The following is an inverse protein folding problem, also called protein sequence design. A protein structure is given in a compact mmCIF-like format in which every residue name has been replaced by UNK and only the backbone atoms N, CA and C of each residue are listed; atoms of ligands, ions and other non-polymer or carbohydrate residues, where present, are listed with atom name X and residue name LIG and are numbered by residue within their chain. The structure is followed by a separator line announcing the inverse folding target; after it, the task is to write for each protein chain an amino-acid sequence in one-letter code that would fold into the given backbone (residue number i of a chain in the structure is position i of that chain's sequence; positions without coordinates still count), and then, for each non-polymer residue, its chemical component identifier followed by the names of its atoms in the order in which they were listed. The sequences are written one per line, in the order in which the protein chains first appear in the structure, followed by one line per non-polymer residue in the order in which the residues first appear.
data_IF_862350754940
#
_entry.id   IF_862350754940
#
_cell.length_a   1.000
_cell.length_b   1.000
_cell.length_c   1.000
_cell.angle_alpha   90.00
_cell.angle_beta   90.00
_cell.angle_gamma   90.00
#
_symmetry.space_group_name_H-M   'P 1'
#
loop_
_entity.id
_entity.type
_entity.pdbx_description
1 polymer ?
#
# COMPACT_ATOMS: atom_id res chain seq x y z
N UNK A 1 -9.37 38.63 3.55
CA UNK A 1 -9.65 37.49 2.43
C UNK A 1 -11.09 37.60 2.27
N UNK A 2 -11.06 37.45 0.58
CA UNK A 2 -11.84 37.72 -0.29
C UNK A 2 -13.25 36.10 0.06
N UNK A 3 -14.10 36.10 0.33
CA UNK A 3 -15.26 35.01 1.23
C UNK A 3 -15.79 35.36 -0.11
N UNK A 4 -17.05 34.18 -0.33
CA UNK A 4 -18.38 33.67 -0.68
C UNK A 4 -19.36 34.70 -1.15
N UNK A 5 -19.36 35.80 -0.13
CA UNK A 5 -20.07 36.66 0.28
C UNK A 5 -19.79 37.83 -0.95
N UNK A 6 -18.79 37.84 -1.06
CA UNK A 6 -18.19 39.26 -1.78
C UNK A 6 -18.46 38.57 -3.52
N UNK A 7 -18.29 36.93 -3.36
CA UNK A 7 -18.24 37.00 -5.04
C UNK A 7 -20.00 36.97 -5.28
N UNK A 8 -21.01 36.54 -4.41
CA UNK A 8 -22.11 36.82 -4.58
C UNK A 8 -22.32 38.02 -4.98
N UNK A 9 -22.12 39.44 -4.12
CA UNK A 9 -22.66 40.59 -3.78
C UNK A 9 -22.07 41.05 -5.06
N UNK A 10 -20.63 40.71 -5.75
CA UNK A 10 -20.21 40.88 -7.35
C UNK A 10 -20.88 40.62 -8.31
N UNK A 11 -21.39 39.27 -8.33
CA UNK A 11 -21.84 38.69 -8.99
C UNK A 11 -23.63 39.04 -9.15
N UNK A 12 -24.19 39.67 -7.98
CA UNK A 12 -25.52 40.06 -8.17
C UNK A 12 -26.45 38.54 -8.08
N UNK A 13 -25.89 37.63 -7.33
CA UNK A 13 -26.87 36.45 -6.86
C UNK A 13 -26.87 36.38 -5.74
N UNK A 14 -27.64 35.36 -5.23
CA UNK A 14 -27.44 34.93 -3.95
C UNK A 14 -26.25 34.02 -3.68
N UNK A 15 -25.91 33.49 -2.49
CA UNK A 15 -24.82 32.65 -1.74
C UNK A 15 -25.12 31.24 -2.33
N UNK A 16 -25.89 30.97 -2.37
CA UNK A 16 -26.60 29.64 -2.28
C UNK A 16 -26.36 29.15 -3.93
N UNK A 17 -26.61 30.33 -5.08
CA UNK A 17 -26.49 30.16 -6.22
C UNK A 17 -25.14 30.25 -6.64
N UNK A 18 -23.83 30.72 -6.21
CA UNK A 18 -22.53 30.52 -5.95
C UNK A 18 -22.18 29.40 -5.89
N UNK A 19 -22.27 28.99 -4.82
CA UNK A 19 -22.37 27.67 -4.11
C UNK A 19 -23.16 26.54 -5.19
N UNK A 20 -24.04 27.00 -5.71
CA UNK A 20 -24.09 25.93 -6.96
C UNK A 20 -23.02 26.12 -8.01
N UNK A 21 -22.98 27.06 -8.33
CA UNK A 21 -21.59 27.13 -9.85
C UNK A 21 -20.58 26.54 -9.55
N UNK A 22 -19.84 26.83 -8.16
CA UNK A 22 -18.97 26.50 -8.02
C UNK A 22 -18.29 24.77 -7.51
N UNK A 23 -19.94 23.89 -7.65
CA UNK A 23 -20.21 22.94 -7.20
C UNK A 23 -20.73 21.89 -8.41
N UNK A 24 -21.19 22.73 -9.43
CA UNK A 24 -20.98 22.36 -11.05
C UNK A 24 -23.01 21.68 -10.81
N UNK A 25 -23.22 22.07 -10.38
CA UNK A 25 -25.09 21.77 -10.36
C UNK A 25 -25.50 21.93 -11.95
N UNK A 26 -26.70 21.20 -12.29
CA UNK A 26 -26.67 21.14 -13.60
C UNK A 26 -27.85 22.14 -14.07
N UNK A 27 -28.78 22.57 -12.53
CA UNK A 27 -29.37 23.75 -12.99
C UNK A 27 -29.52 25.06 -12.38
N UNK A 28 -28.65 25.52 -13.26
CA UNK A 28 -27.61 26.76 -13.16
C UNK A 28 -27.53 27.24 -14.87
N UNK A 29 -28.66 28.26 -15.22
CA UNK A 29 -28.09 28.94 -16.24
C UNK A 29 -26.71 29.37 -16.46
N UNK A 30 -26.27 28.92 -18.03
CA UNK A 30 -24.90 29.60 -18.65
C UNK A 30 -24.47 31.22 -18.08
N UNK A 31 -26.13 31.58 -18.31
CA UNK A 31 -25.21 33.00 -18.38
C UNK A 31 -25.11 33.58 -16.63
N UNK A 32 -25.81 33.30 -16.32
CA UNK A 32 -25.39 32.75 -13.89
C UNK A 32 -24.20 32.31 -13.53
N UNK A 33 -23.73 30.97 -14.72
CA UNK A 33 -22.45 30.26 -14.42
C UNK A 33 -21.56 31.24 -14.73
N UNK A 34 -21.63 32.21 -16.18
CA UNK A 34 -20.35 33.31 -16.56
C UNK A 34 -20.46 34.43 -15.26
N UNK A 35 -21.61 35.02 -14.64
CA UNK A 35 -21.54 36.03 -14.11
C UNK A 35 -20.31 35.73 -13.04
N UNK A 36 -20.17 34.55 -12.38
CA UNK A 36 -20.18 33.82 -10.91
C UNK A 36 -19.04 34.07 -11.43
N UNK A 37 -18.15 33.17 -12.48
CA UNK A 37 -16.93 32.73 -12.84
C UNK A 37 -16.21 34.26 -13.12
N UNK A 38 -16.91 35.22 -13.70
CA UNK A 38 -15.84 36.70 -13.68
C UNK A 38 -16.02 36.92 -12.83
N UNK A 39 -16.96 37.50 -11.23
CA UNK A 39 -16.31 37.88 -10.17
C UNK A 39 -15.34 37.01 -9.41
N UNK A 40 -15.54 35.63 -9.43
CA UNK A 40 -14.18 35.08 -8.87
C UNK A 40 -12.99 35.37 -9.77
N UNK A 41 -12.70 35.26 -10.73
CA UNK A 41 -11.34 36.02 -11.55
C UNK A 41 -11.17 37.07 -10.81
N UNK A 42 -11.57 38.46 -11.25
CA UNK A 42 -11.97 39.69 -11.23
C UNK A 42 -11.32 40.04 -9.26
N UNK A 43 -12.15 38.78 -8.63
CA UNK A 43 -12.15 38.93 -6.92
C UNK A 43 -10.65 38.37 -6.81
N UNK A 44 -10.83 37.38 -7.26
CA UNK A 44 -9.15 36.52 -6.74
C UNK A 44 -9.41 35.61 -5.89
N UNK A 45 -11.11 34.84 -5.66
CA UNK A 45 -11.24 34.17 -4.96
C UNK A 45 -10.83 33.42 -4.93
N UNK A 46 -10.64 32.21 -4.30
CA UNK A 46 -10.17 30.87 -4.00
C UNK A 46 -11.03 30.05 -2.83
N UNK A 47 -11.93 28.83 -3.94
CA UNK A 47 -12.87 28.35 -2.46
C UNK A 47 -12.37 27.92 -2.11
N UNK A 48 -12.80 28.06 0.09
CA UNK A 48 -12.06 26.89 0.59
C UNK A 48 -12.50 25.75 0.26
N UNK A 49 -11.62 24.65 -0.01
CA UNK A 49 -11.97 23.49 -0.25
C UNK A 49 -13.02 22.73 1.47
N UNK A 50 -12.47 23.32 2.23
CA UNK A 50 -12.79 22.55 3.60
C UNK A 50 -13.88 23.09 3.97
N UNK A 51 -14.33 24.92 3.78
CA UNK A 51 -15.99 25.16 3.82
C UNK A 51 -16.78 24.67 2.38
N UNK A 52 -16.15 24.07 1.69
CA UNK A 52 -16.93 23.59 0.86
C UNK A 52 -17.92 21.65 0.67
N UNK A 53 -16.46 20.75 1.54
CA UNK A 53 -16.94 19.81 2.36
C UNK A 53 -17.82 19.86 3.04
N UNK A 54 -17.81 20.92 4.36
CA UNK A 54 -19.17 21.14 5.38
C UNK A 54 -20.24 20.91 4.53
N UNK A 55 -20.51 22.25 3.32
CA UNK A 55 -21.80 22.29 2.64
C UNK A 55 -22.28 21.17 1.34
N UNK A 56 -21.23 20.58 1.21
CA UNK A 56 -21.53 19.09 0.28
C UNK A 56 -21.98 17.73 0.68
N UNK A 57 -23.04 16.92 0.38
CA UNK A 57 -23.23 15.88 0.48
C UNK A 57 -22.85 14.97 -0.05
N UNK A 58 -20.85 15.66 -0.48
CA UNK A 58 -20.04 14.27 -0.89
C UNK A 58 -19.49 13.62 0.27
N UNK A 59 -19.56 11.95 0.03
CA UNK A 59 -19.13 10.77 0.75
C UNK A 59 -17.76 11.69 1.05
N UNK A 60 -17.60 11.34 3.16
CA UNK A 60 -16.48 12.24 3.59
C UNK A 60 -15.23 11.64 3.28
N UNK A 61 -14.00 12.59 3.10
CA UNK A 61 -12.84 11.95 3.20
C UNK A 61 -12.30 11.14 3.66
N UNK A 62 -11.25 10.16 2.86
CA UNK A 62 -10.55 8.93 2.83
C UNK A 62 -9.17 9.34 3.11
N UNK A 63 -8.48 8.68 3.94
CA UNK A 63 -7.28 8.57 4.37
C UNK A 63 -6.30 7.18 3.84
N UNK A 64 -5.27 7.01 2.95
CA UNK A 64 -4.13 6.61 2.75
C UNK A 64 -3.02 6.32 3.93
N UNK A 65 -3.18 5.36 4.87
CA UNK A 65 -2.23 5.50 5.67
C UNK A 65 -1.05 4.06 5.44
N UNK A 66 0.31 4.75 5.54
CA UNK A 66 1.28 4.49 4.83
C UNK A 66 1.94 3.71 6.14
N UNK A 67 2.86 3.05 5.99
CA UNK A 67 4.46 2.21 6.45
C UNK A 67 5.47 2.74 5.90
N UNK A 68 6.38 3.41 6.09
CA UNK A 68 7.36 3.68 5.49
C UNK A 68 8.62 3.05 6.14
N UNK A 69 9.17 2.32 5.32
CA UNK A 69 10.56 1.31 5.99
C UNK A 69 11.45 2.89 6.27
N UNK A 70 11.67 3.19 7.40
CA UNK A 70 12.80 4.86 7.71
C UNK A 70 14.05 4.08 7.80
N UNK A 71 14.26 2.55 7.69
CA UNK A 71 15.38 2.17 7.14
C UNK A 71 15.98 1.33 6.13
N UNK A 72 15.32 1.98 5.12
CA UNK A 72 15.28 1.60 3.50
C UNK A 72 16.29 2.91 3.17
N UNK A 73 17.55 2.11 2.74
CA UNK A 73 18.33 3.06 2.06
C UNK A 73 18.06 2.86 0.64
N UNK A 74 17.27 2.16 0.02
CA UNK A 74 16.87 1.95 -1.27
C UNK A 74 15.38 2.67 -1.48
N UNK A 75 15.26 3.43 -2.72
CA UNK A 75 14.25 3.52 -3.02
C UNK A 75 12.92 2.43 -2.82
N UNK A 76 12.07 2.46 -1.94
CA UNK A 76 11.13 1.07 -2.00
C UNK A 76 9.65 1.59 -2.91
N UNK A 77 9.58 0.93 -3.33
CA UNK A 77 9.06 0.91 -4.71
C UNK A 77 7.33 0.55 -4.78
N UNK A 78 7.11 0.28 -4.06
CA UNK A 78 5.87 -0.82 -3.15
C UNK A 78 4.99 0.39 -2.51
N UNK A 79 5.23 1.60 -1.73
CA UNK A 79 4.48 2.36 -1.08
C UNK A 79 3.85 3.42 -2.20
N UNK A 80 4.77 3.76 -3.29
CA UNK A 80 4.66 4.72 -4.27
C UNK A 80 3.79 3.90 -4.97
N UNK A 81 3.67 2.78 -5.71
CA UNK A 81 2.61 1.90 -6.51
C UNK A 81 1.29 1.90 -5.77
N UNK A 82 0.98 1.71 -4.36
CA UNK A 82 -0.08 1.93 -3.80
C UNK A 82 -1.09 3.22 -3.49
N UNK A 83 0.47 4.58 -3.65
CA UNK A 83 0.19 5.40 -3.65
C UNK A 83 -0.77 6.21 -4.85
N UNK A 84 -0.19 5.65 -6.24
CA UNK A 84 -0.41 6.03 -7.20
C UNK A 84 -1.99 5.37 -7.50
N UNK A 85 -1.90 3.98 -7.23
CA UNK A 85 -3.00 3.22 -7.35
C UNK A 85 -4.15 3.66 -6.70
N UNK A 86 -4.19 4.03 -5.37
CA UNK A 86 -5.24 4.71 -4.53
C UNK A 86 -6.10 5.62 -4.85
N UNK A 87 -4.93 7.09 -5.39
CA UNK A 87 -5.33 8.52 -5.80
C UNK A 87 -6.00 8.27 -7.08
N UNK A 88 -5.13 7.49 -8.08
CA UNK A 88 -6.03 7.58 -9.19
C UNK A 88 -7.39 6.98 -9.00
N UNK A 89 -7.97 5.72 -8.52
CA UNK A 89 -8.65 5.07 -8.33
C UNK A 89 -9.90 6.09 -7.10
N UNK A 90 -9.36 6.55 -6.51
CA UNK A 90 -10.10 7.60 -6.03
C UNK A 90 -10.84 9.06 -6.90
N UNK A 91 -9.62 9.31 -7.37
CA UNK A 91 -9.96 10.26 -8.38
C UNK A 91 -11.20 10.19 -9.18
N UNK A 92 -11.17 8.77 -10.13
CA UNK A 92 -12.18 8.00 -10.50
C UNK A 92 -13.54 8.34 -10.29
N UNK A 93 -13.56 7.50 -8.84
CA UNK A 93 -14.78 7.19 -8.04
C UNK A 93 -14.91 8.79 -7.85
N UNK A 94 -14.43 9.98 -7.55
CA UNK A 94 -14.43 11.59 -7.19
C UNK A 94 -14.60 11.50 -5.90
N UNK A 95 -13.87 10.16 -5.24
CA UNK A 95 -13.32 10.72 -3.44
C UNK A 95 -12.14 11.18 -3.55
N UNK A 96 -12.31 12.10 -2.07
CA UNK A 96 -11.36 13.03 -1.44
C UNK A 96 -10.43 11.78 -1.00
N UNK A 97 -9.13 12.06 -1.19
CA UNK A 97 -8.08 10.49 -0.20
C UNK A 97 -7.04 12.02 -0.35
N UNK A 98 -6.47 11.70 1.02
CA UNK A 98 -4.83 12.17 1.48
C UNK A 98 -4.29 11.22 1.85
N UNK A 99 -3.10 11.09 1.96
CA UNK A 99 -1.97 10.49 2.33
C UNK A 99 -1.26 10.67 3.71
N UNK A 100 -1.18 9.71 4.54
CA UNK A 100 -0.85 9.92 5.95
C UNK A 100 0.31 8.94 6.35
N UNK A 101 1.50 8.82 7.13
CA UNK A 101 2.19 8.29 7.40
C UNK A 101 2.09 7.49 8.74
N UNK A 102 2.43 6.43 9.07
CA UNK A 102 2.52 5.80 10.40
C UNK A 102 3.59 6.71 11.42
N UNK A 103 4.19 7.40 11.11
CA UNK A 103 5.63 8.22 11.81
C UNK A 103 4.25 9.52 12.24
N UNK A 104 3.34 9.91 11.21
CA UNK A 104 2.90 11.06 11.85
C UNK A 104 1.83 10.67 12.97
N UNK A 105 1.54 9.48 13.24
CA UNK A 105 0.49 9.30 14.07
C UNK A 105 1.09 8.18 15.07
N UNK A 106 2.40 7.97 14.65
CA UNK A 106 3.01 6.50 16.16
C UNK A 106 3.33 7.35 17.64
N UNK A 107 2.86 7.97 17.64
CA UNK A 107 3.20 8.07 19.05
C UNK A 107 1.75 8.63 19.86
N UNK A 108 0.65 8.59 18.95
CA UNK A 108 -1.13 8.73 19.36
C UNK A 108 -1.15 7.15 20.03
N UNK A 109 -2.09 8.26 20.90
CA UNK A 109 -3.10 7.12 21.61
C UNK A 109 -4.47 7.04 20.93
N UNK A 110 -5.76 5.94 20.99
CA UNK A 110 -6.16 5.40 20.15
C UNK A 110 -7.27 7.17 19.99
N UNK A 111 -7.34 7.86 21.31
CA UNK A 111 -7.91 9.13 21.10
C UNK A 111 -7.61 10.49 20.65
N UNK A 112 -6.27 9.67 20.18
CA UNK A 112 -5.84 11.24 19.71
C UNK A 112 -6.02 11.42 18.41
N UNK A 113 -5.85 10.19 18.00
CA UNK A 113 -5.72 9.44 16.49
C UNK A 113 -7.08 9.82 15.98
N UNK A 114 -8.27 9.37 17.02
CA UNK A 114 -9.64 9.27 16.19
C UNK A 114 -9.89 10.89 16.12
N UNK A 115 -9.20 12.28 17.02
CA UNK A 115 -9.12 13.35 16.93
C UNK A 115 -8.76 14.01 15.83
N UNK A 116 -7.53 13.44 15.79
CA UNK A 116 -6.60 13.63 14.36
C UNK A 116 -7.44 13.68 12.83
N UNK A 117 -7.67 12.01 13.05
CA UNK A 117 -9.09 11.83 11.64
C UNK A 117 -9.77 12.80 11.40
N UNK A 118 -10.65 12.74 12.75
CA UNK A 118 -12.29 13.55 12.66
C UNK A 118 -11.58 14.85 12.57
N UNK A 119 -10.67 15.70 12.73
CA UNK A 119 -10.53 16.84 12.45
C UNK A 119 -10.42 17.17 11.36
N UNK A 120 -9.83 16.45 10.25
CA UNK A 120 -9.60 16.41 8.60
C UNK A 120 -11.20 15.67 8.31
N UNK A 121 -12.22 15.78 8.88
CA UNK A 121 -13.18 15.16 8.20
C UNK A 121 -13.10 13.52 7.57
N UNK A 122 -12.04 13.19 8.17
CA UNK A 122 -11.54 11.81 7.65
C UNK A 122 -12.87 10.54 8.34
N UNK A 123 -13.40 9.69 7.13
CA UNK A 123 -14.67 8.63 7.65
C UNK A 123 -14.31 7.51 7.90
N UNK A 124 -12.87 7.11 6.53
CA UNK A 124 -12.35 5.89 5.68
C UNK A 124 -11.58 5.77 5.83
N UNK A 125 -10.12 4.68 6.24
CA UNK A 125 -9.15 4.58 6.60
C UNK A 125 -8.67 3.52 5.66
N UNK A 126 -7.89 3.53 4.53
CA UNK A 126 -7.17 2.12 3.97
C UNK A 126 -5.72 2.12 4.84
N UNK A 127 -4.99 1.45 5.10
CA UNK A 127 -4.20 0.73 5.81
C UNK A 127 -3.47 -0.52 5.23
N UNK A 128 -1.92 0.30 4.66
CA UNK A 128 -1.03 -0.92 4.75
C UNK A 128 0.34 -0.67 5.11
N UNK A 129 0.28 -2.07 5.71
CA UNK A 129 1.56 -2.65 6.69
C UNK A 129 1.71 -2.66 7.64
N UNK A 130 0.11 -2.65 8.51
CA UNK A 130 0.09 -3.04 9.76
C UNK A 130 0.72 -4.21 10.02
N UNK A 131 1.15 -4.37 10.87
CA UNK A 131 1.76 -5.12 11.76
C UNK A 131 1.42 -5.35 13.17
N UNK A 132 1.93 -6.80 14.00
CA UNK A 132 1.14 -6.91 15.32
C UNK A 132 1.92 -6.13 16.62
N UNK A 133 2.52 -5.40 15.99
CA UNK A 133 3.15 -4.48 16.86
C UNK A 133 2.27 -3.49 16.80
N UNK A 134 1.76 -2.87 16.08
CA UNK A 134 1.02 -1.31 15.99
C UNK A 134 -0.38 -1.41 16.68
N UNK A 135 -0.01 -1.58 18.11
CA UNK A 135 -0.86 -1.70 18.83
C UNK A 135 -2.12 -0.72 18.97
N UNK A 136 -2.06 0.48 19.03
CA UNK A 136 -2.66 1.88 18.69
C UNK A 136 -3.44 1.70 17.87
N UNK A 137 -3.01 1.35 16.64
CA UNK A 137 -3.62 1.29 15.43
C UNK A 137 -4.39 0.46 15.22
N UNK A 138 -4.44 -0.50 15.64
CA UNK A 138 -5.12 -2.30 15.24
C UNK A 138 -6.68 -1.98 16.24
N UNK A 139 -6.12 -1.06 17.64
CA UNK A 139 -7.44 -0.72 18.82
C UNK A 139 -8.34 0.42 18.02
N UNK A 140 -7.90 1.22 17.48
CA UNK A 140 -8.41 2.18 16.28
C UNK A 140 -9.59 2.00 15.31
N UNK A 141 -8.65 0.51 14.80
CA UNK A 141 -9.41 -0.07 14.03
C UNK A 141 -10.77 -1.02 14.15
N UNK A 142 -10.44 -1.24 15.76
CA UNK A 142 -11.03 -2.69 16.06
C UNK A 142 -12.24 -2.00 17.21
N UNK A 143 -12.28 -0.45 17.44
CA UNK A 143 -13.00 0.33 18.00
C UNK A 143 -14.07 0.88 16.87
N UNK A 144 -14.24 0.54 15.46
CA UNK A 144 -15.70 0.49 14.82
C UNK A 144 -15.73 2.62 14.22
N UNK A 145 -14.74 3.32 14.91
CA UNK A 145 -15.31 4.96 14.46
C UNK A 145 -14.97 4.97 13.17
N UNK A 146 -14.27 3.77 12.60
CA UNK A 146 -14.04 4.92 11.07
C UNK A 146 -14.22 3.81 10.28
N UNK A 147 -14.72 3.27 8.79
CA UNK A 147 -14.81 2.24 7.93
C UNK A 147 -13.01 2.13 7.91
N UNK A 148 -12.99 0.67 7.91
CA UNK A 148 -11.57 0.42 7.19
C UNK A 148 -11.52 -0.64 6.43
N UNK A 149 -9.83 -0.54 5.25
CA UNK A 149 -9.88 -2.10 4.26
C UNK A 149 -8.17 -1.92 4.98
N UNK A 150 -8.02 -3.18 5.39
CA UNK A 150 -6.18 -3.40 5.80
C UNK A 150 -5.42 -3.78 4.42
N UNK A 151 -4.55 -3.52 3.89
CA UNK A 151 -3.97 -4.03 3.24
C UNK A 151 -2.98 -4.92 3.92
N UNK A 152 -2.62 -6.46 3.46
CA UNK A 152 -1.59 -7.48 4.02
C UNK A 152 -1.89 -7.68 5.47
N UNK A 153 -3.20 -7.51 6.22
CA UNK A 153 -3.12 -7.50 7.31
C UNK A 153 -4.75 -8.08 7.61
N UNK A 154 -4.66 -9.26 8.39
CA UNK A 154 -6.28 -9.48 8.81
C UNK A 154 -6.76 -8.67 9.61
N UNK A 155 -8.28 -8.99 9.82
CA UNK A 155 -9.61 -8.08 10.53
C UNK A 155 -10.75 -7.83 9.71
N UNK A 156 -12.01 -8.94 10.06
CA UNK A 156 -13.26 -8.55 8.78
C UNK A 156 -14.28 -8.02 10.24
N UNK A 157 -14.65 -7.43 10.00
CA UNK A 157 -15.68 -7.19 10.93
C UNK A 157 -16.88 -6.09 10.07
N UNK A 158 -18.01 -5.78 10.31
CA UNK A 158 -18.82 -5.34 10.20
C UNK A 158 -18.25 -3.62 9.41
N UNK A 159 -17.85 -2.62 9.43
CA UNK A 159 -17.21 -1.58 9.03
C UNK A 159 -15.64 -2.16 8.59
N UNK A 160 -14.79 -3.48 8.86
CA UNK A 160 -13.59 -3.64 8.28
C UNK A 160 -13.75 -4.81 7.22
N UNK A 161 -12.71 -4.23 6.03
CA UNK A 161 -12.18 -5.30 5.34
C UNK A 161 -11.15 -5.90 5.38
N UNK A 162 -10.60 -6.95 4.81
CA UNK A 162 -9.07 -6.88 4.51
C UNK A 162 -8.87 -7.24 2.67
N UNK A 163 -7.83 -7.02 2.23
CA UNK A 163 -7.49 -7.17 1.25
C UNK A 163 -5.95 -7.75 1.24
N UNK A 164 -5.81 -8.67 0.46
CA UNK A 164 -4.27 -9.42 -0.20
C UNK A 164 -4.10 -9.85 -1.11
N UNK A 165 -3.27 -11.04 -1.18
CA UNK A 165 -3.22 -12.18 -1.85
C UNK A 165 -2.78 -13.05 -0.76
N UNK A 166 -3.11 -14.40 -1.49
CA UNK A 166 -2.54 -15.64 -0.82
C UNK A 166 -1.34 -15.95 -0.43
N UNK A 167 -0.65 -15.41 0.03
CA UNK A 167 0.87 -15.40 0.18
C UNK A 167 1.75 -16.81 0.83
N UNK A 168 0.72 -17.58 1.72
CA UNK A 168 1.18 -19.11 1.82
C UNK A 168 1.67 -19.59 0.05
N UNK A 169 0.48 -19.41 -0.42
CA UNK A 169 0.20 -20.53 -1.46
C UNK A 169 1.46 -19.75 -2.43
N UNK A 170 1.15 -18.37 -2.59
CA UNK A 170 2.49 -17.71 -3.81
C UNK A 170 3.91 -18.08 -3.06
N UNK A 171 4.59 -18.12 -1.82
CA UNK A 171 5.63 -18.47 -1.53
C UNK A 171 6.00 -19.94 -1.81
N UNK A 172 5.24 -20.93 -1.53
CA UNK A 172 4.97 -22.09 -1.48
C UNK A 172 5.61 -22.13 -3.44
N UNK A 173 4.48 -21.36 -4.28
CA UNK A 173 4.65 -21.43 -5.32
C UNK A 173 5.91 -21.36 -6.27
N UNK A 174 6.25 -20.01 -5.73
CA UNK A 174 7.81 -19.63 -6.34
C UNK A 174 8.92 -20.43 -5.82
N UNK A 175 9.03 -20.63 -4.50
CA UNK A 175 10.01 -21.23 -4.06
C UNK A 175 10.18 -22.71 -4.73
N UNK A 176 9.02 -23.55 -5.06
CA UNK A 176 9.17 -24.72 -5.77
C UNK A 176 9.04 -24.51 -6.80
N UNK A 177 8.85 -23.49 -7.88
CA UNK A 177 9.20 -23.41 -9.07
C UNK A 177 10.61 -23.10 -9.53
N UNK A 178 11.42 -22.16 -8.03
CA UNK A 178 12.91 -21.81 -8.86
C UNK A 178 13.52 -23.57 -7.99
N UNK A 179 13.19 -24.14 -7.60
CA UNK A 179 14.12 -25.12 -7.25
C UNK A 179 13.63 -26.18 -8.39
N UNK A 180 12.36 -26.48 -9.08
CA UNK A 180 12.36 -27.32 -10.04
C UNK A 180 13.44 -27.78 -10.60
N UNK A 181 13.82 -29.26 -10.68
CA UNK A 181 14.76 -29.56 -11.50
C UNK A 181 16.13 -29.30 -10.93
N UNK A 182 16.17 -29.28 -9.53
CA UNK A 182 17.52 -28.48 -8.83
C UNK A 182 17.84 -29.59 -7.75
N UNK A 183 19.30 -30.13 -7.84
CA UNK A 183 19.56 -31.01 -6.34
C UNK A 183 20.06 -30.23 -5.20
N UNK A 184 18.93 -29.09 -5.17
CA UNK A 184 19.05 -28.49 -4.10
C UNK A 184 18.62 -28.75 -2.53
N UNK A 185 19.45 -28.89 -1.31
CA UNK A 185 19.00 -29.78 -0.23
C UNK A 185 19.32 -28.41 0.75
N UNK A 186 20.28 -27.57 0.93
CA UNK A 186 20.36 -26.45 1.86
C UNK A 186 19.90 -25.21 1.57
N UNK A 187 19.02 -24.63 2.46
CA UNK A 187 18.32 -23.42 1.70
C UNK A 187 18.15 -22.12 3.03
N UNK A 188 19.11 -21.02 2.57
CA UNK A 188 18.84 -20.08 3.24
C UNK A 188 17.32 -19.27 3.41
N UNK A 189 16.78 -19.42 3.98
CA UNK A 189 15.33 -18.82 3.54
C UNK A 189 15.54 -17.47 4.30
N UNK A 190 15.44 -15.98 4.10
CA UNK A 190 15.64 -14.50 4.42
C UNK A 190 13.99 -13.91 4.69
N UNK A 191 13.34 -14.33 5.94
CA UNK A 191 12.31 -13.93 6.14
C UNK A 191 11.93 -12.51 6.22
N UNK A 192 10.66 -11.46 6.44
CA UNK A 192 10.40 -10.22 6.43
C UNK A 192 10.48 -9.73 7.78
N UNK A 193 9.66 -8.64 8.18
CA UNK A 193 9.80 -8.54 9.66
C UNK A 193 9.18 -9.41 10.17
N UNK A 194 10.06 -9.79 11.59
CA UNK A 194 9.34 -10.48 13.08
C UNK A 194 7.76 -10.02 13.71
N UNK A 195 6.32 -10.66 13.52
CA UNK A 195 5.46 -10.24 13.86
C UNK A 195 4.98 -9.58 12.76
N UNK A 196 4.80 -9.39 11.45
CA UNK A 196 4.41 -8.89 10.39
C UNK A 196 3.38 -10.28 9.81
N UNK A 197 1.94 -9.76 9.32
CA UNK A 197 1.13 -10.96 9.17
C UNK A 197 1.69 -11.57 7.73
N UNK A 198 2.20 -11.12 6.96
CA UNK A 198 2.82 -11.81 5.45
C UNK A 198 4.21 -12.26 5.76
N UNK A 199 4.85 -11.95 6.50
CA UNK A 199 6.07 -12.53 6.87
C UNK A 199 5.25 -13.98 7.18
N UNK A 200 4.72 -14.08 8.34
CA UNK A 200 4.13 -15.45 8.83
C UNK A 200 3.83 -15.87 8.00
N UNK A 201 2.65 -15.59 7.10
CA UNK A 201 2.11 -16.87 5.87
C UNK A 201 3.21 -16.72 4.90
N UNK A 202 3.98 -16.22 4.25
CA UNK A 202 5.01 -16.62 3.52
C UNK A 202 6.27 -17.76 4.43
N UNK A 203 6.43 -17.82 5.30
CA UNK A 203 7.23 -18.62 6.32
C UNK A 203 6.14 -20.31 6.31
N UNK A 204 5.28 -19.85 6.67
CA UNK A 204 4.28 -21.06 6.67
C UNK A 204 4.19 -22.11 5.14
N UNK A 205 4.58 -20.96 4.01
CA UNK A 205 4.55 -21.90 2.48
C UNK A 205 5.70 -22.16 2.23
N UNK A 206 6.90 -21.34 2.81
CA UNK A 206 8.49 -22.22 2.86
C UNK A 206 8.68 -23.31 3.62
N UNK A 207 8.16 -23.59 4.94
CA UNK A 207 7.88 -24.52 5.48
C UNK A 207 7.12 -25.77 5.10
N UNK A 208 6.07 -25.64 4.36
CA UNK A 208 5.28 -26.51 3.74
C UNK A 208 6.45 -27.13 2.75
N UNK A 209 6.63 -26.40 1.64
CA UNK A 209 7.94 -27.15 0.62
C UNK A 209 8.82 -27.59 1.24
N UNK A 210 9.24 -27.20 2.12
CA UNK A 210 10.69 -27.60 2.92
C UNK A 210 10.01 -29.20 3.30
N UNK A 211 9.02 -29.26 3.90
CA UNK A 211 8.79 -30.88 4.25
C UNK A 211 8.04 -31.70 3.20
N UNK A 212 7.99 -31.15 2.37
CA UNK A 212 7.68 -31.82 1.28
C UNK A 212 8.92 -32.25 0.04
N UNK A 213 9.89 -31.43 0.17
CA UNK A 213 11.18 -31.40 -0.46
C UNK A 213 12.31 -32.54 0.37
N UNK A 214 11.67 -32.62 1.59
CA UNK A 214 13.00 -32.85 2.49
C UNK A 214 14.64 -31.70 2.43
N UNK A 215 14.04 -30.67 2.66
CA UNK A 215 14.93 -29.44 2.21
C UNK A 215 15.31 -29.11 3.83
N UNK A 216 16.73 -28.88 4.32
CA UNK A 216 17.29 -28.30 5.06
C UNK A 216 17.19 -26.68 5.37
N UNK A 217 16.36 -25.97 5.36
CA UNK A 217 16.30 -24.52 5.57
C UNK A 217 17.07 -23.71 6.82
N UNK A 218 17.49 -23.14 6.38
CA UNK A 218 17.86 -22.13 7.94
C UNK A 218 17.30 -20.80 7.88
N UNK A 219 16.27 -20.54 8.46
CA UNK A 219 15.43 -19.20 8.49
C UNK A 219 16.27 -17.88 9.51
N UNK A 220 16.38 -16.81 8.57
CA UNK A 220 16.80 -15.58 9.24
C UNK A 220 16.04 -14.39 9.15
N UNK A 221 15.53 -13.62 9.27
CA UNK A 221 14.97 -12.40 9.87
C UNK A 221 15.53 -11.20 8.90
N UNK A 222 15.26 -10.94 7.82
CA UNK A 222 16.08 -9.89 7.26
C UNK A 222 15.09 -8.35 7.16
N UNK A 223 13.78 -8.45 7.70
CA UNK A 223 13.26 -7.03 7.99
C UNK A 223 13.30 -6.87 7.15
N UNK A 224 12.91 -6.74 6.11
CA UNK A 224 12.64 -6.47 4.75
C UNK A 224 13.46 -5.54 3.82
N UNK A 225 14.89 -5.79 4.81
CA UNK A 225 16.25 -5.03 4.55
C UNK A 225 17.13 -5.39 3.62
N UNK A 226 17.28 -4.66 2.75
CA UNK A 226 18.03 -5.09 1.30
C UNK A 226 19.54 -5.22 2.66
N UNK A 227 20.32 -4.01 3.41
CA UNK A 227 21.45 -4.25 4.32
C UNK A 227 21.25 -5.36 5.00
N UNK A 228 20.25 -5.62 5.99
CA UNK A 228 20.20 -6.76 6.66
C UNK A 228 20.50 -8.04 6.00
N UNK A 229 19.47 -8.12 4.65
CA UNK A 229 19.70 -9.64 4.04
C UNK A 229 21.50 -9.15 3.43
N UNK A 230 21.90 -8.69 3.18
CA UNK A 230 23.10 -8.41 2.45
C UNK A 230 23.81 -8.79 3.59
N UNK A 231 24.37 -8.35 5.30
CA UNK A 231 25.24 -9.07 6.13
C UNK A 231 24.64 -10.34 6.28
N UNK A 232 23.55 -11.02 6.65
CA UNK A 232 23.48 -12.89 6.68
C UNK A 232 23.40 -13.37 5.75
N UNK A 233 23.40 -12.70 4.62
CA UNK A 233 23.93 -13.58 3.31
C UNK A 233 25.60 -14.13 3.14
N UNK A 234 26.16 -12.75 3.47
CA UNK A 234 27.76 -12.99 4.08
C UNK A 234 28.04 -13.90 5.09
N UNK A 235 27.18 -13.93 5.98
CA UNK A 235 27.00 -15.04 7.18
C UNK A 235 27.30 -16.23 6.77
N UNK A 236 26.02 -16.44 5.82
CA UNK A 236 25.91 -17.74 5.79
C UNK A 236 25.47 -18.93 4.81
N UNK A 237 25.62 -17.14 3.32
CA UNK A 237 25.54 -18.42 2.24
C UNK A 237 26.55 -19.71 1.96
N UNK A 238 27.96 -19.25 2.29
CA UNK A 238 28.89 -20.84 1.80
C UNK A 238 28.64 -21.56 1.77
N UNK A 239 27.47 -21.84 3.01
CA UNK A 239 27.21 -23.42 3.10
C UNK A 239 25.70 -23.80 2.73
N UNK A 240 25.18 -23.08 2.16
CA UNK A 240 24.03 -23.13 1.08
C UNK A 240 23.96 -23.48 -0.22
N UNK A 241 22.89 -23.81 -0.47
CA UNK A 241 22.57 -24.56 -2.12
C UNK A 241 21.72 -23.63 -3.07
N UNK A 242 21.51 -22.61 -2.23
CA UNK A 242 20.17 -21.69 -2.82
C UNK A 242 19.69 -20.69 -1.68
N UNK A 243 19.50 -19.36 -1.78
CA UNK A 243 18.78 -18.42 -1.12
C UNK A 243 17.24 -18.13 -1.59
N UNK A 244 16.49 -18.13 -1.22
CA UNK A 244 15.27 -17.61 -0.84
C UNK A 244 14.65 -16.38 0.18
N UNK A 245 14.54 -15.41 -0.60
CA UNK A 245 14.09 -14.12 0.41
C UNK A 245 11.98 -14.06 0.24
N UNK A 246 11.60 -13.27 0.98
CA UNK A 246 10.42 -13.13 1.46
C UNK A 246 10.38 -11.73 1.19
N UNK A 247 10.91 -10.94 -0.10
CA UNK A 247 10.82 -9.59 -0.57
C UNK A 247 11.79 -9.85 -1.39
N UNK A 248 11.99 -8.90 -2.71
CA UNK A 248 12.97 -8.71 -3.52
C UNK A 248 13.65 -7.74 -3.02
N UNK A 249 13.72 -7.02 -2.44
CA UNK A 249 14.94 -6.21 -1.92
C UNK A 249 15.87 -6.84 -1.29
N UNK A 250 15.27 -7.68 -0.37
CA UNK A 250 16.17 -8.55 0.63
C UNK A 250 17.08 -9.59 -0.57
N UNK A 251 16.03 -9.91 -1.91
CA UNK A 251 17.18 -10.62 -2.71
C UNK A 251 18.09 -9.76 -3.70
N UNK A 252 17.57 -8.50 -3.91
CA UNK A 252 19.19 -7.65 -4.23
C UNK A 252 20.00 -7.60 -3.37
N UNK A 253 19.69 -7.36 -1.74
CA UNK A 253 20.29 -7.29 -0.73
C UNK A 253 21.96 -8.76 -0.67
N UNK A 254 20.81 -9.76 -0.86
CA UNK A 254 21.76 -11.01 -0.96
C UNK A 254 22.39 -11.39 -2.24
N UNK A 255 22.20 -10.89 -3.30
CA UNK A 255 22.71 -10.57 -4.29
C UNK A 255 24.00 -9.92 -4.55
N UNK A 256 23.91 -8.60 -4.03
CA UNK A 256 25.01 -7.84 -3.75
C UNK A 256 26.03 -8.70 -2.96
N UNK A 257 25.60 -9.22 -1.75
CA UNK A 257 26.65 -10.22 -1.07
C UNK A 257 27.12 -11.22 -1.45
N UNK A 258 26.90 -11.84 -2.44
CA UNK A 258 27.19 -13.16 -3.38
C UNK A 258 28.22 -12.42 -4.46
N UNK A 259 27.97 -11.40 -4.91
CA UNK A 259 28.81 -10.39 -5.46
C UNK A 259 30.22 -9.75 -5.14
N UNK A 260 29.91 -9.76 -3.83
CA UNK A 260 31.27 -9.25 -2.85
C UNK A 260 31.79 -10.40 -2.43
N UNK A 261 31.78 -11.42 -2.27
CA UNK A 261 32.18 -12.61 -2.07
C UNK A 261 32.59 -13.38 -3.06
N UNK A 262 32.24 -12.98 -4.06
CA UNK A 262 32.77 -13.89 -5.89
C UNK A 262 31.93 -15.58 -5.14
N UNK A 263 31.42 -15.65 -4.99
CA UNK A 263 30.64 -16.53 -5.11
C UNK A 263 28.85 -16.83 -5.24
N UNK A 264 28.96 -18.07 -6.13
CA UNK A 264 27.46 -18.25 -6.60
C UNK A 264 26.50 -18.87 -6.07
N UNK A 265 25.55 -18.14 -5.82
CA UNK A 265 24.39 -19.03 -5.04
C UNK A 265 23.16 -18.70 -6.13
N UNK A 266 22.01 -19.25 -6.28
CA UNK A 266 20.93 -18.88 -7.18
C UNK A 266 20.36 -17.99 -6.01
N UNK A 267 19.36 -17.03 -6.18
CA UNK A 267 18.69 -16.74 -5.24
C UNK A 267 16.98 -16.44 -5.66
N UNK A 268 16.27 -16.05 -4.64
CA UNK A 268 14.37 -16.36 -5.55
C UNK A 268 14.23 -15.00 -4.03
N UNK A 269 13.36 -14.41 -5.20
CA UNK A 269 12.36 -12.79 -4.57
C UNK A 269 10.85 -13.44 -4.46
N UNK A 270 10.33 -12.54 -4.02
CA UNK A 270 8.98 -12.17 -3.61
C UNK A 270 8.35 -10.49 -4.11
N UNK A 271 7.61 -10.00 -4.64
CA UNK A 271 7.18 -8.89 -4.58
C UNK A 271 7.06 -8.51 -6.59
N UNK A 272 7.81 -8.88 -7.26
CA UNK A 272 7.85 -8.73 -8.57
C UNK A 272 8.22 -7.17 -8.93
N UNK A 273 9.22 -6.00 -7.91
CA UNK A 273 9.33 -4.95 -8.28
C UNK A 273 10.06 -4.73 -9.63
N UNK A 274 10.15 -3.13 -10.53
CA UNK A 274 10.95 -3.11 -10.99
C UNK A 274 12.29 -3.39 -11.24
N UNK A 275 13.05 -2.45 -9.71
CA UNK A 275 14.16 -2.52 -9.50
C UNK A 275 14.69 -4.05 -9.47
N UNK A 276 14.48 -5.13 -9.26
CA UNK A 276 14.83 -6.12 -9.94
C UNK A 276 15.46 -6.22 -10.95
N UNK A 277 14.85 -6.23 -12.00
CA UNK A 277 15.61 -6.33 -13.45
C UNK A 277 17.24 -5.41 -13.24
N UNK A 278 17.17 -4.27 -12.35
CA UNK A 278 18.52 -3.98 -12.79
C UNK A 278 19.68 -4.75 -12.10
N UNK A 279 19.11 -5.31 -11.24
CA UNK A 279 20.30 -6.52 -10.42
C UNK A 279 21.06 -7.79 -11.36
N UNK A 280 20.67 -7.64 -12.55
CA UNK A 280 21.66 -7.90 -13.45
C UNK A 280 21.93 -9.28 -14.03
N UNK A 281 20.90 -9.97 -13.50
CA UNK A 281 20.44 -11.66 -13.51
C UNK A 281 18.75 -11.80 -13.35
N UNK A 282 18.06 -12.56 -14.15
CA UNK A 282 16.60 -13.17 -14.14
C UNK A 282 16.84 -14.10 -13.27
N UNK A 283 15.75 -13.16 -12.47
CA UNK A 283 15.15 -13.76 -10.78
C UNK A 283 13.94 -14.01 -10.47
N UNK A 284 13.79 -15.67 -10.16
CA UNK A 284 12.17 -15.67 -9.72
C UNK A 284 11.79 -15.08 -8.76
N UNK A 285 10.43 -14.18 -9.01
CA UNK A 285 9.81 -13.82 -8.35
C UNK A 285 8.08 -14.12 -8.26
N UNK A 286 7.72 -13.44 -7.27
CA UNK A 286 5.98 -13.09 -7.47
C UNK A 286 5.54 -11.76 -7.59
N UNK A 287 4.74 -11.70 -8.86
CA UNK A 287 4.66 -10.26 -9.43
C UNK A 287 2.86 -9.78 -8.31
N UNK A 288 3.42 -9.09 -7.76
CA UNK A 288 1.73 -8.15 -7.65
C UNK A 288 1.69 -7.32 -7.94
N UNK A 289 0.04 -7.16 -7.76
CA UNK A 289 -0.25 -5.87 -8.88
C UNK A 289 -0.42 -4.57 -7.73
N UNK A 290 0.42 -3.85 -6.93
CA UNK A 290 0.09 -2.85 -6.00
C UNK A 290 -0.81 -1.88 -6.03
N UNK A 291 -0.79 -1.58 -7.38
CA UNK A 291 -1.94 -0.56 -7.94
C UNK A 291 -2.75 -0.97 -8.51
N UNK A 292 -3.30 -2.31 -8.12
CA UNK A 292 -4.80 -2.89 -8.58
C UNK A 292 -5.42 -3.10 -7.01
N UNK A 293 -4.45 -3.68 -6.40
CA UNK A 293 -4.62 -4.04 -4.44
C UNK A 293 -5.19 -2.34 -4.07
N UNK A 294 -4.08 -1.25 -4.07
CA UNK A 294 -4.59 -0.30 -3.56
C UNK A 294 -6.21 -0.12 -4.36
N UNK A 295 -6.30 0.35 -5.41
CA UNK A 295 -7.37 0.62 -6.51
C UNK A 295 -8.32 0.05 -5.62
N UNK A 296 -8.87 -1.44 -5.44
CA UNK A 296 -9.55 -1.93 -5.46
C UNK A 296 -9.86 -2.20 -3.31
N UNK A 297 -8.52 -1.46 -2.96
CA UNK A 297 -9.10 -0.92 -1.41
C UNK A 297 -9.53 0.08 -1.38
N UNK A 298 -9.65 1.18 -2.52
CA UNK A 298 -10.42 2.51 -2.51
C UNK A 298 -12.20 1.88 -2.86
N UNK A 299 -12.02 1.14 -3.51
CA UNK A 299 -13.80 0.41 -4.39
C UNK A 299 -14.09 -0.50 -2.71
N UNK A 300 -13.32 -1.07 -2.02
CA UNK A 300 -14.35 -1.72 -1.24
C UNK A 300 -14.17 -0.28 0.22
N UNK A 301 -13.56 0.62 0.25
CA UNK A 301 -13.49 1.22 1.32
C UNK A 301 -14.72 2.20 0.70
N UNK A 302 -15.30 2.63 -0.26
CA UNK A 302 -16.25 3.45 -0.87
C UNK A 302 -17.53 2.45 -0.71
N UNK A 303 -17.34 1.28 -0.73
CA UNK A 303 -18.48 0.26 -0.35
C UNK A 303 -19.04 -0.03 1.18
N UNK A 304 -18.35 0.03 1.87
CA UNK A 304 -18.37 -0.06 3.52
C UNK A 304 -18.97 1.70 3.69
N UNK A 305 -18.90 2.50 3.24
CA UNK A 305 -18.84 3.77 3.49
C UNK A 305 -20.59 3.59 3.09
N UNK A 306 -21.04 3.08 1.95
CA UNK A 306 -21.97 2.97 1.55
C UNK A 306 -22.84 2.39 2.31
N UNK A 307 -22.47 1.20 3.63
CA UNK A 307 -23.14 1.09 4.62
C UNK A 307 -22.97 -1.16 4.09
N UNK A 308 -21.83 -1.29 3.06
CA UNK A 308 -21.64 -2.62 2.52
C UNK A 308 -21.14 -3.15 4.43
N UNK A 309 -20.93 -4.47 4.58
CA UNK A 309 -20.13 -5.34 5.79
C UNK A 309 -19.26 -5.38 5.08
N UNK A 310 -18.07 -5.98 5.93
CA UNK A 310 -16.58 -5.66 5.57
C UNK A 310 -16.60 -7.42 5.14
N UNK A 311 -15.70 -7.84 4.40
CA UNK A 311 -15.48 -9.02 4.04
C UNK A 311 -13.94 -9.10 3.48
N UNK A 312 -13.24 -10.38 3.41
CA UNK A 312 -11.58 -10.71 2.84
C UNK A 312 -11.83 -10.81 1.14
N UNK A 313 -10.82 -10.44 0.42
CA UNK A 313 -10.78 -10.36 -0.81
C UNK A 313 -9.17 -10.78 -0.75
N UNK A 314 -9.05 -11.68 -1.70
CA UNK A 314 -7.74 -12.47 -2.06
C UNK A 314 -7.88 -11.99 -3.53
N UNK A 315 -6.76 -11.07 -3.64
CA UNK A 315 -5.96 -10.58 -5.28
C UNK A 315 -5.56 -11.57 -5.79
N UNK A 316 -5.47 -11.90 -6.99
CA UNK A 316 -4.81 -12.80 -7.73
C UNK A 316 -3.10 -12.31 -7.71
N UNK A 317 -2.05 -13.14 -7.93
CA UNK A 317 -0.61 -13.28 -8.36
C UNK A 317 -0.09 -13.80 -9.38
N UNK A 318 0.91 -13.72 -9.99
CA UNK A 318 1.96 -14.19 -10.97
C UNK A 318 2.98 -14.48 -10.43
N UNK A 319 3.54 -15.60 -11.25
CA UNK A 319 4.79 -16.04 -11.08
C UNK A 319 5.48 -15.55 -11.79
N UNK A 320 6.60 -14.75 -12.22
CA UNK A 320 7.28 -14.49 -13.31
C UNK A 320 9.18 -14.43 -13.06
N UNK A 321 9.61 -13.94 -13.92
CA UNK A 321 11.33 -14.55 -14.09
C UNK A 321 11.28 -13.23 -14.84
N UNK A 322 11.99 -12.10 -14.05
CA UNK A 322 12.26 -10.33 -14.38
C UNK A 322 13.48 -10.57 -15.17
N UNK A 323 13.76 -9.69 -16.13
CA UNK A 323 14.95 -9.58 -16.70
C UNK A 323 15.18 -7.86 -16.97
N UNK A 324 16.24 -7.22 -17.25
CA UNK A 324 16.48 -6.02 -17.49
C UNK A 324 15.28 -5.53 -18.62
N UNK A 325 15.29 -6.41 -20.04
CA UNK A 325 14.30 -5.65 -20.95
C UNK A 325 12.87 -5.76 -20.80
N UNK A 326 12.56 -6.93 -19.19
CA UNK A 326 10.97 -6.11 -18.66
C UNK A 326 10.94 -5.16 -18.33
N UNK A 327 12.07 -4.11 -17.99
CA UNK A 327 12.09 -3.10 -17.13
C UNK A 327 12.10 -1.89 -18.47
N UNK A 328 12.56 -1.89 -19.21
CA UNK A 328 12.88 -0.94 -20.03
C UNK A 328 12.13 -0.69 -21.09
N UNK A 329 10.93 -1.88 -21.15
CA UNK A 329 9.77 -2.10 -22.12
C UNK A 329 8.67 -1.64 -21.46
#
# INVERSE_FOLDING_TARGET
MVSIRDVAKKAGVAISTVSKVLNHYPNVSEETKNKVNVAIAELGFVPNTIASALSSKKTGRTALVLDVNRHAQSVDEIPMQYIIGAINRAKEMGMDIITVFFTMIAEMNVDEMTRYFQSQSIEGLVICGLSKEDLMLRKLVESGKFQCVLIDAPGVSECTSSIHIDNEKAQYEVAKKFLEGKAYKKILYLSGKKNGYVSEERLVGMNRLAGELDLKVLVRNGNFSELEARKLTMQYAGSKDAIICASDLMAIGAMKALIDMDIYRPVCGFDGVSLMGYAGKQMHTVKQDFQKIAASAVEELARLMEGGSGQDIVVPHRLIRIQYLDVIS
#
